data_IF_119900865227
#
_entry.id   IF_119900865227
#
_cell.length_a   1.000
_cell.length_b   1.000
_cell.length_c   1.000
_cell.angle_alpha   90.00
_cell.angle_beta   90.00
_cell.angle_gamma   90.00
#
_symmetry.space_group_name_H-M   'P 1'
#
loop_
_entity.id
_entity.type
_entity.pdbx_description
1 polymer ?
#
# COMPACT_ATOMS: atom_id res chain seq x y z
N UNK A 1 47.93 -9.14 -22.20
CA UNK A 1 46.09 -8.25 -22.04
C UNK A 1 45.77 -9.86 -21.82
N UNK A 2 44.52 -10.15 -20.58
CA UNK A 2 43.81 -11.38 -20.62
C UNK A 2 44.18 -11.42 -19.33
N UNK A 3 43.77 -11.39 -18.10
CA UNK A 3 43.65 -12.33 -17.03
C UNK A 3 42.85 -11.72 -15.40
N UNK A 4 42.66 -10.25 -15.78
CA UNK A 4 42.10 -9.63 -14.26
C UNK A 4 40.55 -9.14 -14.55
N UNK A 5 39.98 -9.67 -15.39
CA UNK A 5 38.14 -9.30 -15.58
C UNK A 5 36.99 -10.80 -14.98
N UNK A 6 37.61 -11.48 -14.48
CA UNK A 6 37.18 -12.76 -13.88
C UNK A 6 36.63 -13.22 -12.05
N UNK A 7 36.83 -12.06 -11.87
CA UNK A 7 36.78 -12.02 -10.36
C UNK A 7 35.57 -11.20 -9.73
N UNK A 8 35.28 -10.31 -10.49
CA UNK A 8 34.02 -9.30 -10.15
C UNK A 8 32.63 -9.69 -10.14
N UNK A 9 32.33 -11.11 -10.99
CA UNK A 9 31.03 -11.01 -11.48
C UNK A 9 30.60 -12.12 -10.34
N UNK A 10 31.15 -12.67 -9.15
CA UNK A 10 30.32 -13.39 -7.84
C UNK A 10 30.03 -12.39 -6.59
N UNK A 11 30.36 -11.80 -6.79
CA UNK A 11 29.72 -10.98 -5.68
C UNK A 11 27.97 -10.31 -5.96
N UNK A 12 27.70 -10.25 -6.64
CA UNK A 12 25.75 -9.86 -7.27
C UNK A 12 25.04 -10.45 -7.39
N UNK A 13 24.58 -11.99 -7.13
CA UNK A 13 23.90 -13.34 -6.81
C UNK A 13 23.27 -13.29 -5.60
N UNK A 14 23.50 -12.55 -4.72
CA UNK A 14 23.02 -12.65 -2.96
C UNK A 14 22.87 -11.51 -2.32
N UNK A 15 21.82 -10.65 -3.44
CA UNK A 15 20.69 -10.19 -2.51
C UNK A 15 19.41 -10.54 -2.94
N UNK A 16 18.93 -12.09 -3.11
CA UNK A 16 17.62 -12.11 -2.87
C UNK A 16 16.58 -11.29 -1.91
N UNK A 17 16.63 -10.77 -2.01
CA UNK A 17 15.92 -9.75 -1.29
C UNK A 17 14.04 -10.04 -1.70
N UNK A 18 13.71 -11.05 -1.68
CA UNK A 18 11.94 -11.19 -2.12
C UNK A 18 11.23 -10.27 -1.21
N UNK A 19 11.53 -9.32 -1.82
CA UNK A 19 9.99 -7.92 -1.43
C UNK A 19 9.16 -9.01 -2.53
N UNK A 20 8.65 -9.30 -0.55
CA UNK A 20 6.95 -9.41 -0.73
C UNK A 20 6.17 -8.19 -1.00
N UNK A 21 5.49 -8.03 -1.53
CA UNK A 21 4.47 -6.47 -2.04
C UNK A 21 3.65 -6.65 -0.32
N UNK A 22 4.00 -5.56 0.37
CA UNK A 22 3.12 -5.54 1.04
C UNK A 22 1.85 -5.41 0.98
N UNK A 23 1.21 -6.26 1.93
CA UNK A 23 -0.17 -6.54 1.85
C UNK A 23 -1.16 -5.72 2.12
N UNK A 24 -2.26 -4.90 1.08
CA UNK A 24 -3.18 -3.78 0.90
C UNK A 24 -4.46 -4.75 1.19
N UNK A 25 -5.09 -4.78 2.10
CA UNK A 25 -6.48 -4.95 2.32
C UNK A 25 -7.56 -3.67 2.22
N UNK A 26 -8.64 -4.30 1.33
CA UNK A 26 -8.93 -3.16 0.30
C UNK A 26 -10.79 -3.65 1.44
N UNK A 27 -11.01 -2.77 1.64
CA UNK A 27 -12.61 -2.33 2.29
C UNK A 27 -13.48 -1.49 1.43
N UNK A 28 -14.81 -2.23 0.92
CA UNK A 28 -15.57 -1.44 0.25
C UNK A 28 -17.55 -1.45 0.90
N UNK A 29 -17.44 -0.18 1.42
CA UNK A 29 -19.02 0.42 1.92
C UNK A 29 -19.43 0.35 0.50
N UNK A 30 -20.82 0.12 0.12
CA UNK A 30 -21.70 0.27 -1.03
C UNK A 30 -22.94 0.77 -0.25
N UNK A 31 -23.50 1.70 -1.05
CA UNK A 31 -24.94 2.22 -0.53
C UNK A 31 -25.68 1.29 -0.68
N UNK A 32 -27.35 1.20 -0.20
CA UNK A 32 -28.62 -0.20 -0.40
C UNK A 32 -29.20 1.04 -1.98
N UNK A 33 -28.71 -0.12 -2.93
CA UNK A 33 -29.54 0.04 -4.29
C UNK A 33 -28.49 1.20 -4.97
N UNK A 34 -27.00 0.76 -4.59
CA UNK A 34 -25.95 1.08 -5.87
C UNK A 34 -26.33 0.80 -6.97
N UNK A 35 -26.32 -0.78 -7.13
CA UNK A 35 -26.89 -1.14 -8.83
C UNK A 35 -27.41 -0.78 -9.85
N UNK A 36 -28.52 0.12 -9.74
CA UNK A 36 -29.06 0.85 -10.18
C UNK A 36 -28.90 2.02 -10.72
N UNK A 37 -27.43 2.87 -10.27
CA UNK A 37 -27.11 3.58 -10.41
C UNK A 37 -25.63 3.34 -11.28
N UNK A 38 -24.72 2.21 -11.29
CA UNK A 38 -24.06 2.04 -12.03
C UNK A 38 -22.51 2.73 -11.83
N UNK A 39 -21.88 3.20 -12.43
CA UNK A 39 -20.38 4.14 -12.46
C UNK A 39 -20.73 5.31 -12.79
N UNK A 40 -21.90 6.01 -12.08
CA UNK A 40 -21.99 7.60 -11.68
C UNK A 40 -22.54 7.65 -9.97
N UNK A 41 -22.19 6.56 -9.06
CA UNK A 41 -22.66 6.56 -7.91
C UNK A 41 -20.90 7.19 -7.10
N UNK A 42 -21.39 8.51 -6.40
CA UNK A 42 -20.14 9.13 -6.08
C UNK A 42 -19.31 8.35 -5.41
N UNK A 43 -18.63 8.13 -5.23
CA UNK A 43 -16.71 7.44 -4.83
C UNK A 43 -16.25 8.27 -3.55
N UNK A 44 -15.70 7.94 -2.76
CA UNK A 44 -14.90 8.30 -1.49
C UNK A 44 -14.11 7.35 -1.46
N UNK A 45 -12.13 7.62 -1.41
CA UNK A 45 -11.30 6.94 -1.87
C UNK A 45 -10.42 7.37 -0.29
N UNK A 46 -10.17 6.34 0.28
CA UNK A 46 -9.32 6.60 1.24
C UNK A 46 -8.38 5.38 1.58
N UNK A 47 -6.83 6.46 1.38
CA UNK A 47 -5.60 5.28 1.92
C UNK A 47 -4.71 6.34 2.95
N UNK A 48 -3.38 5.61 3.56
CA UNK A 48 -3.10 6.56 4.59
C UNK A 48 -2.27 7.67 3.82
N UNK A 49 -2.76 8.37 4.79
CA UNK A 49 -2.36 9.71 4.28
C UNK A 49 -2.74 10.58 3.03
N UNK A 50 -4.28 9.81 2.88
CA UNK A 50 -4.58 10.39 1.40
C UNK A 50 -6.16 10.20 1.28
N UNK A 51 -7.24 11.12 0.87
CA UNK A 51 -8.38 11.16 0.44
C UNK A 51 -8.67 11.59 -0.59
N UNK A 52 -9.55 11.13 -1.49
CA UNK A 52 -10.00 11.50 -2.82
C UNK A 52 -11.46 11.02 -2.93
N UNK A 53 -11.95 11.93 -3.30
CA UNK A 53 -13.61 11.96 -3.48
C UNK A 53 -13.95 11.97 -5.02
N UNK A 54 -14.99 11.39 -5.91
CA UNK A 54 -14.94 11.50 -7.51
C UNK A 54 -16.83 11.91 -6.90
N UNK A 55 -16.95 13.45 -7.28
CA UNK A 55 -18.51 13.48 -6.87
C UNK A 55 -19.74 12.89 -8.09
N UNK A 56 -19.09 12.63 -9.45
CA UNK A 56 -19.84 12.17 -10.18
C UNK A 56 -19.62 10.38 -10.49
N UNK A 57 -18.69 10.09 -9.44
CA UNK A 57 -18.38 8.11 -9.73
C UNK A 57 -17.07 8.78 -10.66
N UNK A 58 -16.41 7.05 -10.54
CA UNK A 58 -15.14 6.62 -11.26
C UNK A 58 -14.90 7.53 -12.85
N UNK A 59 -16.43 6.83 -13.49
CA UNK A 59 -15.99 7.16 -14.44
C UNK A 59 -16.87 9.01 -15.29
N UNK A 60 -17.50 9.74 -13.78
CA UNK A 60 -17.59 11.01 -14.52
C UNK A 60 -16.48 11.98 -15.17
N UNK A 61 -17.47 13.18 -15.60
CA UNK A 61 -16.46 14.22 -16.37
C UNK A 61 -15.63 14.64 -15.60
N UNK A 62 -16.20 15.02 -14.47
CA UNK A 62 -15.19 15.68 -13.34
C UNK A 62 -14.00 14.96 -12.52
N UNK A 63 -12.89 15.22 -12.84
CA UNK A 63 -11.78 14.24 -11.93
C UNK A 63 -11.68 14.54 -10.15
N UNK A 64 -11.12 13.36 -9.48
CA UNK A 64 -10.86 13.31 -8.09
C UNK A 64 -10.82 14.55 -7.63
N UNK A 65 -11.43 15.09 -6.21
CA UNK A 65 -11.06 16.36 -6.15
C UNK A 65 -10.28 15.47 -4.55
N UNK A 66 -9.36 15.88 -4.04
CA UNK A 66 -9.15 15.73 -2.10
C UNK A 66 -9.82 16.96 -1.57
N UNK A 67 -10.87 15.90 -0.94
CA UNK A 67 -11.68 16.60 0.71
C UNK A 67 -10.70 17.61 1.62
N UNK A 68 -11.24 18.60 1.95
CA UNK A 68 -10.85 18.56 3.49
C UNK A 68 -10.88 18.71 4.11
N UNK A 69 -10.47 18.41 5.46
CA UNK A 69 -10.84 17.36 7.10
C UNK A 69 -12.33 17.55 7.46
N UNK A 70 -13.06 18.62 7.16
CA UNK A 70 -14.26 18.94 7.75
C UNK A 70 -15.48 18.91 6.48
N UNK A 71 -15.03 18.35 5.43
CA UNK A 71 -15.61 18.10 4.31
C UNK A 71 -15.66 16.18 4.58
N UNK A 72 -14.92 15.73 5.00
CA UNK A 72 -14.44 14.32 5.38
C UNK A 72 -15.80 13.47 6.17
N UNK A 73 -15.84 14.33 7.11
CA UNK A 73 -17.01 14.17 7.79
C UNK A 73 -18.50 14.26 7.53
N UNK A 74 -18.66 15.41 6.85
CA UNK A 74 -19.96 15.34 5.82
C UNK A 74 -19.98 14.49 5.10
N UNK A 75 -19.04 14.04 4.26
CA UNK A 75 -18.78 12.85 3.17
C UNK A 75 -18.98 11.38 4.09
N UNK A 76 -18.81 10.92 4.88
CA UNK A 76 -18.51 9.88 5.82
C UNK A 76 -20.01 9.50 6.42
N UNK A 77 -20.85 10.97 6.48
CA UNK A 77 -22.58 10.87 6.71
C UNK A 77 -23.33 10.40 5.74
N UNK A 78 -22.83 10.39 4.40
CA UNK A 78 -24.10 9.96 3.20
C UNK A 78 -24.04 8.96 3.14
N UNK A 79 -24.85 8.44 2.86
CA UNK A 79 -25.62 7.09 2.65
C UNK A 79 -26.01 6.74 0.60
N UNK A 80 -25.48 7.89 -0.13
CA UNK A 80 -25.67 7.75 -1.16
C UNK A 80 -24.16 7.71 -1.94
N UNK A 81 -23.02 7.08 -1.27
CA UNK A 81 -21.64 7.32 -1.85
C UNK A 81 -21.10 6.04 -1.86
N UNK A 82 -20.49 5.06 -2.57
CA UNK A 82 -19.31 4.10 -2.26
C UNK A 82 -18.10 4.49 -1.21
N UNK A 83 -17.70 3.90 -0.59
CA UNK A 83 -17.08 4.22 -0.05
C UNK A 83 -15.45 3.30 0.03
N UNK A 84 -14.29 3.60 -0.45
CA UNK A 84 -13.06 2.74 -0.23
C UNK A 84 -12.26 3.00 0.03
N UNK A 85 -11.92 2.03 1.20
CA UNK A 85 -10.71 2.27 2.19
C UNK A 85 -9.86 1.31 2.02
N UNK A 86 -8.83 2.10 1.92
CA UNK A 86 -7.23 0.45 1.68
C UNK A 86 -6.33 0.78 2.71
N UNK A 87 -6.50 -0.24 3.66
CA UNK A 87 -5.47 -0.55 4.91
C UNK A 87 -3.83 -1.20 4.15
N UNK A 88 -2.58 -0.32 4.04
CA UNK A 88 -1.15 -1.09 3.82
C UNK A 88 -0.80 -1.29 5.24
N UNK A 89 -0.42 -2.74 5.43
CA UNK A 89 0.20 -3.03 6.15
C UNK A 89 1.67 -2.84 5.65
N UNK A 90 2.55 -2.00 7.12
CA UNK A 90 3.62 -1.31 6.69
C UNK A 90 4.72 -2.73 6.26
N UNK A 91 5.15 -3.24 5.41
CA UNK A 91 6.47 -4.61 5.58
C UNK A 91 6.83 -4.48 6.63
N UNK A 92 6.82 -5.52 7.15
CA UNK A 92 7.01 -6.34 8.51
C UNK A 92 8.60 -6.13 8.77
N UNK A 93 8.94 -5.58 9.98
CA UNK A 93 10.36 -4.84 9.90
C UNK A 93 10.94 -6.45 9.85
N UNK A 94 12.11 -6.12 9.23
CA UNK A 94 13.24 -7.62 9.15
C UNK A 94 13.38 -8.30 9.86
N UNK A 95 13.74 -9.51 10.19
CA UNK A 95 14.20 -10.65 11.43
C UNK A 95 15.13 -10.07 11.87
N UNK A 96 14.99 -9.88 13.27
CA UNK A 96 16.55 -9.76 14.03
C UNK A 96 17.40 -10.64 13.80
N UNK A 97 18.06 -11.04 12.95
CA UNK A 97 18.77 -12.22 12.96
C UNK A 97 19.96 -12.22 13.95
N UNK A 98 19.45 -12.94 15.17
CA UNK A 98 20.46 -12.87 16.16
C UNK A 98 21.80 -13.94 15.86
N UNK A 99 22.89 -12.78 15.23
CA UNK A 99 24.23 -13.49 15.02
C UNK A 99 24.75 -13.98 16.52
N UNK A 100 24.78 -15.71 17.12
CA UNK A 100 25.52 -16.21 17.58
C UNK A 100 26.75 -16.13 17.35
N UNK A 101 27.70 -15.83 17.75
CA UNK A 101 29.29 -16.54 17.31
C UNK A 101 29.63 -17.59 18.05
N UNK A 102 30.02 -18.57 17.15
CA UNK A 102 30.63 -19.88 17.88
C UNK A 102 31.87 -19.41 18.26
N UNK A 103 32.45 -19.61 19.26
CA UNK A 103 33.97 -19.61 19.76
C UNK A 103 34.63 -18.18 20.11
N UNK A 104 34.35 -18.34 21.24
CA UNK A 104 35.16 -17.39 22.39
C UNK A 104 35.90 -18.66 23.27
N UNK A 105 37.10 -18.83 22.79
CA UNK A 105 37.99 -19.66 23.22
C UNK A 105 38.69 -19.02 24.71
N UNK A 106 38.06 -19.43 25.80
CA UNK A 106 38.40 -18.79 27.06
C UNK A 106 39.24 -20.07 27.43
N UNK A 107 40.71 -19.62 27.77
CA UNK A 107 42.32 -19.84 28.14
C UNK A 107 42.35 -18.71 28.96
N UNK A 108 42.65 -19.00 30.25
CA UNK A 108 44.03 -19.64 30.73
C UNK A 108 43.99 -20.44 31.46
#
# INVERSE_FOLDING_TARGET
>A
MRRWLLTLSVLLTSCGLRLEPPGSTVHVFVPEGAEALGASIPVLYLEEGRALFFPEGVSGATGPVEPRPSELIALGQRKDIVIIAVDTEPASRPPTRHVTHPGATSVP
#
